data_IF_104080268085
#
_entry.id   IF_104080268085
#
_cell.length_a   1.000
_cell.length_b   1.000
_cell.length_c   1.000
_cell.angle_alpha   90.00
_cell.angle_beta   90.00
_cell.angle_gamma   90.00
#
_symmetry.space_group_name_H-M   'P 1'
#
loop_
_entity.id
_entity.type
_entity.pdbx_description
1 polymer ?
#
# COMPACT_ATOMS: atom_id res chain seq x y z
N UNK A 1 -11.90 -13.55 -33.45
CA UNK A 1 -12.02 -15.39 -33.78
C UNK A 1 -12.19 -15.61 -31.92
N UNK A 2 -13.77 -16.22 -31.86
CA UNK A 2 -13.79 -16.50 -30.69
C UNK A 2 -12.93 -18.17 -30.05
N UNK A 3 -12.06 -17.93 -29.02
CA UNK A 3 -11.24 -19.51 -28.87
C UNK A 3 -12.09 -20.32 -28.77
N UNK A 4 -11.66 -21.07 -29.51
CA UNK A 4 -12.35 -22.71 -29.70
C UNK A 4 -12.80 -23.45 -28.31
N UNK A 5 -11.44 -23.21 -27.49
CA UNK A 5 -11.90 -23.65 -26.26
C UNK A 5 -12.79 -23.37 -25.84
N UNK A 6 -13.84 -21.79 -25.55
CA UNK A 6 -14.74 -21.34 -25.52
C UNK A 6 -15.64 -22.04 -25.96
N UNK A 7 -15.92 -22.38 -26.85
CA UNK A 7 -16.74 -22.39 -27.77
C UNK A 7 -16.61 -23.92 -27.60
N UNK A 8 -16.30 -24.82 -26.74
CA UNK A 8 -16.07 -26.23 -26.72
C UNK A 8 -16.62 -26.49 -25.22
N UNK A 9 -16.41 -25.42 -24.71
CA UNK A 9 -16.60 -25.77 -23.02
C UNK A 9 -18.63 -25.33 -23.08
N UNK A 10 -19.02 -24.34 -23.75
CA UNK A 10 -19.96 -23.69 -23.93
C UNK A 10 -21.04 -24.97 -24.88
N UNK A 11 -20.58 -25.65 -25.75
CA UNK A 11 -21.14 -26.70 -26.60
C UNK A 11 -21.23 -27.69 -25.69
N UNK A 12 -20.49 -28.27 -24.92
CA UNK A 12 -19.92 -29.49 -23.92
C UNK A 12 -20.90 -29.15 -22.64
N UNK A 13 -21.13 -27.65 -22.49
CA UNK A 13 -22.25 -27.98 -20.81
C UNK A 13 -23.12 -26.91 -20.82
N UNK A 14 -23.66 -27.29 -20.69
CA UNK A 14 -25.40 -26.76 -20.67
C UNK A 14 -25.70 -25.50 -19.18
N UNK A 15 -24.15 -24.57 -19.01
CA UNK A 15 -24.28 -23.96 -17.69
C UNK A 15 -23.38 -22.52 -18.41
N UNK A 16 -24.39 -21.90 -19.45
CA UNK A 16 -23.96 -20.88 -20.02
C UNK A 16 -23.83 -19.80 -19.07
N UNK A 17 -24.63 -19.92 -18.34
CA UNK A 17 -25.04 -18.96 -17.18
C UNK A 17 -24.17 -18.46 -16.03
N UNK A 18 -23.69 -19.95 -15.96
CA UNK A 18 -22.82 -20.27 -14.79
C UNK A 18 -21.42 -19.66 -14.86
N UNK A 19 -21.39 -20.08 -16.19
CA UNK A 19 -19.46 -19.59 -17.01
C UNK A 19 -20.07 -18.33 -17.29
N UNK A 20 -20.60 -17.60 -17.37
CA UNK A 20 -20.66 -16.05 -17.80
C UNK A 20 -20.46 -15.41 -16.15
N UNK A 21 -20.88 -16.29 -14.95
CA UNK A 21 -20.82 -15.20 -13.80
C UNK A 21 -19.73 -15.64 -13.09
N UNK A 22 -18.92 -17.01 -13.83
CA UNK A 22 -17.34 -17.43 -12.71
C UNK A 22 -16.43 -16.30 -13.62
N UNK A 23 -16.86 -16.16 -14.94
CA UNK A 23 -15.62 -15.28 -15.63
C UNK A 23 -15.99 -13.77 -15.32
N UNK A 24 -17.61 -13.33 -14.71
CA UNK A 24 -17.15 -11.88 -14.12
C UNK A 24 -16.56 -12.07 -13.07
N UNK A 25 -16.67 -13.04 -11.92
CA UNK A 25 -15.72 -13.19 -10.52
C UNK A 25 -14.31 -13.28 -11.17
N UNK A 26 -13.66 -13.97 -11.93
CA UNK A 26 -12.30 -14.09 -12.41
C UNK A 26 -12.33 -12.59 -12.85
N UNK A 27 -12.67 -12.12 -13.50
CA UNK A 27 -12.58 -10.25 -14.71
C UNK A 27 -12.61 -9.65 -13.45
N UNK A 28 -13.04 -9.76 -12.29
CA UNK A 28 -13.00 -8.99 -11.29
C UNK A 28 -11.61 -8.86 -10.25
N UNK A 29 -11.51 -10.42 -10.14
CA UNK A 29 -10.30 -10.89 -9.56
C UNK A 29 -9.07 -9.88 -10.21
N UNK A 30 -8.57 -10.12 -11.31
CA UNK A 30 -7.75 -9.83 -12.57
C UNK A 30 -7.57 -8.22 -12.50
N UNK A 31 -9.07 -7.77 -12.57
CA UNK A 31 -8.92 -6.44 -11.88
C UNK A 31 -8.12 -5.44 -10.75
N UNK A 32 -8.28 -6.58 -10.04
CA UNK A 32 -7.96 -6.53 -8.56
C UNK A 32 -6.39 -5.90 -8.50
N UNK A 33 -5.84 -6.79 -9.16
CA UNK A 33 -4.22 -7.27 -9.32
C UNK A 33 -3.29 -5.86 -9.30
N UNK A 34 -2.41 -5.84 -8.89
CA UNK A 34 -1.63 -4.51 -8.82
C UNK A 34 -1.48 -3.95 -10.52
N UNK A 35 -1.17 -2.70 -10.76
CA UNK A 35 -0.95 -2.18 -12.17
C UNK A 35 -0.11 -2.79 -13.27
N UNK A 36 1.40 -3.29 -12.65
CA UNK A 36 2.13 -3.60 -12.88
C UNK A 36 1.60 -5.05 -13.36
N UNK A 37 1.13 -5.98 -12.53
CA UNK A 37 0.93 -7.18 -13.32
C UNK A 37 0.01 -7.26 -14.09
N UNK A 38 -1.09 -6.04 -13.91
CA UNK A 38 -2.07 -6.02 -15.36
C UNK A 38 -1.53 -5.53 -16.67
N UNK A 39 -0.30 -4.77 -16.72
CA UNK A 39 0.55 -4.09 -18.00
C UNK A 39 1.22 -5.32 -18.40
N UNK A 40 1.71 -6.31 -17.57
CA UNK A 40 2.02 -7.67 -18.55
C UNK A 40 0.92 -8.91 -19.26
N UNK A 41 -0.63 -8.75 -19.07
CA UNK A 41 -1.17 -9.21 -19.70
C UNK A 41 -1.10 -9.01 -21.15
N UNK A 42 -1.74 -10.08 -22.38
CA UNK A 42 -1.35 -10.33 -23.65
C UNK A 42 -2.55 -9.75 -24.22
N UNK A 43 -4.22 -9.83 -23.47
CA UNK A 43 -5.27 -10.20 -23.86
C UNK A 43 -6.20 -9.19 -22.69
N UNK A 44 -7.41 -9.03 -23.36
CA UNK A 44 -8.47 -8.04 -22.43
C UNK A 44 -8.76 -8.77 -21.58
N UNK A 45 -9.03 -8.51 -19.99
CA UNK A 45 -9.54 -8.82 -18.66
C UNK A 45 -10.43 -9.97 -19.07
N UNK A 46 -11.68 -9.56 -19.95
CA UNK A 46 -12.78 -10.35 -20.00
C UNK A 46 -12.86 -11.20 -21.12
N UNK A 47 -11.55 -11.51 -21.64
CA UNK A 47 -11.37 -12.51 -22.54
C UNK A 47 -10.30 -13.60 -21.75
N UNK A 48 -9.14 -13.19 -21.17
CA UNK A 48 -8.92 -13.90 -20.79
C UNK A 48 -9.05 -14.53 -19.14
N UNK A 49 -10.43 -14.04 -18.67
CA UNK A 49 -10.81 -14.30 -17.48
C UNK A 49 -12.06 -15.50 -18.02
N UNK A 50 -12.50 -15.49 -19.66
CA UNK A 50 -13.14 -16.52 -20.18
C UNK A 50 -12.51 -17.62 -20.36
N UNK A 51 -11.74 -17.36 -20.55
CA UNK A 51 -10.30 -18.68 -21.23
C UNK A 51 -9.74 -19.28 -20.19
N UNK A 52 -9.51 -18.96 -18.53
CA UNK A 52 -9.19 -19.45 -17.13
C UNK A 52 -10.18 -20.07 -17.23
N UNK A 53 -12.06 -19.40 -16.98
CA UNK A 53 -12.88 -20.78 -16.91
C UNK A 53 -12.99 -21.63 -17.88
N UNK A 54 -12.86 -21.07 -18.78
CA UNK A 54 -13.20 -22.15 -20.18
C UNK A 54 -11.95 -23.42 -19.77
N UNK A 55 -10.55 -23.31 -19.77
CA UNK A 55 -9.76 -24.22 -19.28
C UNK A 55 -9.44 -24.67 -18.30
N UNK A 56 -10.11 -24.38 -16.94
CA UNK A 56 -10.18 -24.46 -15.54
C UNK A 56 -9.10 -24.38 -15.25
N UNK A 57 -7.87 -23.63 -15.24
CA UNK A 57 -7.03 -22.93 -15.12
C UNK A 57 -6.90 -21.58 -14.86
N UNK A 58 -6.88 -21.34 -13.33
CA UNK A 58 -7.01 -20.03 -12.79
C UNK A 58 -5.37 -19.84 -12.77
N UNK A 59 -4.24 -18.72 -12.96
CA UNK A 59 -3.24 -18.76 -12.81
C UNK A 59 -3.24 -17.89 -11.49
N UNK A 60 -1.84 -18.16 -10.56
CA UNK A 60 -1.48 -17.57 -8.97
C UNK A 60 -0.39 -16.53 -9.57
N UNK A 61 -0.92 -15.38 -9.49
CA UNK A 61 -0.26 -13.98 -9.50
C UNK A 61 0.73 -13.58 -8.18
N UNK A 62 0.95 -14.57 -7.71
CA UNK A 62 1.69 -14.05 -6.22
C UNK A 62 3.10 -13.60 -6.50
N UNK A 63 3.92 -14.75 -7.24
CA UNK A 63 5.71 -14.04 -7.47
C UNK A 63 5.49 -12.94 -8.54
N UNK A 64 4.43 -12.16 -9.25
CA UNK A 64 4.26 -11.05 -10.02
C UNK A 64 3.79 -9.82 -8.79
N UNK A 65 3.18 -10.51 -7.93
CA UNK A 65 2.71 -9.16 -6.85
C UNK A 65 4.26 -9.07 -5.85
N UNK A 66 4.54 -10.12 -5.84
CA UNK A 66 5.86 -10.17 -4.84
C UNK A 66 7.01 -9.14 -5.35
N UNK A 67 7.40 -9.27 -6.80
CA UNK A 67 8.39 -8.41 -7.56
C UNK A 67 7.85 -7.07 -7.68
N UNK A 68 6.11 -7.05 -7.94
CA UNK A 68 5.92 -5.45 -7.82
C UNK A 68 5.91 -4.51 -6.51
N UNK A 69 6.14 -5.37 -5.33
CA UNK A 69 6.05 -4.74 -4.09
C UNK A 69 7.47 -4.78 -3.57
N UNK A 70 8.22 -5.19 -4.16
CA UNK A 70 9.98 -4.93 -4.23
C UNK A 70 10.13 -3.76 -4.78
N UNK A 71 9.60 -3.73 -6.03
CA UNK A 71 9.86 -2.59 -6.67
C UNK A 71 9.15 -1.33 -6.45
N UNK A 72 8.05 -1.43 -5.79
CA UNK A 72 7.54 -0.11 -5.12
C UNK A 72 8.18 0.36 -3.87
N UNK A 73 8.62 -0.78 -2.87
CA UNK A 73 10.12 -0.43 -1.82
C UNK A 73 11.00 0.13 -1.98
N UNK A 74 11.39 -0.29 -2.97
CA UNK A 74 12.78 0.41 -3.64
C UNK A 74 12.88 1.87 -4.52
N UNK A 75 11.61 1.74 -5.55
CA UNK A 75 11.14 3.12 -5.72
C UNK A 75 10.39 4.33 -4.31
N UNK A 76 10.01 3.51 -3.45
CA UNK A 76 9.56 4.60 -2.18
C UNK A 76 10.64 5.01 -1.10
N UNK A 77 11.63 4.16 -1.25
CA UNK A 77 12.95 4.64 -0.40
C UNK A 77 14.28 4.58 -1.22
N UNK A 78 14.35 6.05 -2.46
CA UNK A 78 16.05 6.20 -2.88
C UNK A 78 17.08 6.41 -1.70
N UNK A 79 16.74 6.72 -0.72
CA UNK A 79 17.39 7.56 0.29
C UNK A 79 17.87 6.64 1.34
N UNK A 80 17.56 6.17 1.67
CA UNK A 80 17.56 5.07 2.91
C UNK A 80 18.67 4.18 2.96
N UNK A 81 19.48 4.36 2.12
CA UNK A 81 21.13 3.58 2.03
C UNK A 81 21.84 4.84 2.53
N UNK A 82 21.33 6.00 2.88
CA UNK A 82 22.12 7.42 3.19
C UNK A 82 21.93 7.68 4.61
N UNK A 83 21.16 6.75 5.43
CA UNK A 83 21.02 6.47 6.78
C UNK A 83 22.67 6.35 7.42
N UNK A 84 23.47 7.26 6.98
CA UNK A 84 24.80 7.04 8.17
C UNK A 84 24.20 7.25 9.36
N UNK A 85 25.04 6.43 9.92
CA UNK A 85 25.34 6.18 11.21
C UNK A 85 25.80 7.12 11.99
N UNK A 86 24.67 8.15 11.60
CA UNK A 86 24.20 9.84 12.62
C UNK A 86 23.87 9.04 13.96
N UNK A 87 24.89 8.42 14.69
CA UNK A 87 25.60 8.79 15.80
C UNK A 87 25.97 9.93 16.21
N UNK A 88 25.48 11.36 15.83
CA UNK A 88 26.03 12.08 16.51
C UNK A 88 25.52 11.82 18.13
N UNK A 89 26.50 11.60 19.30
CA UNK A 89 25.81 12.06 20.28
C UNK A 89 25.29 13.46 20.38
N UNK A 90 24.10 13.88 20.82
CA UNK A 90 24.05 14.98 21.09
C UNK A 90 24.49 15.36 22.43
N UNK A 91 24.62 16.25 22.46
CA UNK A 91 25.78 16.65 23.60
C UNK A 91 24.55 17.62 24.45
N UNK A 92 24.29 16.89 25.71
CA UNK A 92 23.26 17.61 26.59
C UNK A 92 23.66 19.28 27.36
N UNK A 93 23.91 20.27 26.97
CA UNK A 93 24.07 21.10 27.68
C UNK A 93 22.88 22.29 28.39
N UNK A 94 22.04 21.55 28.76
CA UNK A 94 20.84 21.91 29.05
C UNK A 94 21.34 22.86 30.71
N UNK A 95 22.09 22.34 31.32
CA UNK A 95 22.79 22.91 32.56
C UNK A 95 23.23 24.09 32.24
N UNK A 96 23.83 24.69 31.12
CA UNK A 96 24.51 25.76 30.69
C UNK A 96 23.00 27.20 30.02
N UNK A 97 22.09 26.21 29.96
CA UNK A 97 20.97 27.46 30.03
C UNK A 97 19.24 27.38 30.64
N UNK A 98 19.83 26.53 31.73
CA UNK A 98 18.76 26.94 33.20
C UNK A 98 18.67 27.82 33.63
N UNK A 99 20.41 28.75 33.98
CA UNK A 99 20.30 30.21 34.42
C UNK A 99 20.02 31.37 34.21
N UNK A 100 19.54 31.49 32.91
CA UNK A 100 18.95 32.54 31.97
C UNK A 100 17.57 32.26 32.22
N UNK A 101 16.43 31.61 32.26
CA UNK A 101 15.42 31.64 32.56
C UNK A 101 14.92 31.74 33.82
N UNK A 102 15.49 31.62 35.28
CA UNK A 102 15.49 31.71 36.67
C UNK A 102 15.66 33.28 36.77
N UNK A 103 16.02 33.93 35.84
CA UNK A 103 16.27 35.60 35.83
C UNK A 103 15.49 36.59 35.70
N UNK A 104 14.66 36.35 34.53
CA UNK A 104 13.81 36.70 33.94
C UNK A 104 12.48 36.90 34.17
N UNK A 105 11.93 36.09 35.16
CA UNK A 105 10.62 35.72 34.84
C UNK A 105 9.83 36.04 36.75
N UNK A 106 10.99 36.04 37.75
CA UNK A 106 10.76 36.76 39.34
C UNK A 106 10.10 37.85 39.54
N UNK A 107 10.60 39.09 38.66
CA UNK A 107 10.12 40.68 38.93
C UNK A 107 9.07 40.74 38.27
N UNK A 108 8.22 40.21 37.34
CA UNK A 108 6.93 40.26 37.25
C UNK A 108 5.53 39.85 37.41
N UNK A 109 5.40 38.97 38.56
CA UNK A 109 4.34 38.99 39.29
C UNK A 109 4.55 39.79 40.87
N UNK A 110 5.15 40.76 40.96
CA UNK A 110 5.53 40.97 42.36
C UNK A 110 4.47 42.13 42.43
N UNK A 111 3.03 41.92 42.38
CA UNK A 111 1.96 43.16 43.12
C UNK A 111 0.75 42.32 42.74
N UNK A 112 -0.11 42.65 43.72
CA UNK A 112 -1.94 42.17 44.01
C UNK A 112 -2.06 40.72 44.41
N UNK A 113 -2.14 40.69 45.96
CA UNK A 113 -3.32 39.75 46.21
C UNK A 113 -3.23 39.83 47.62
N UNK A 114 -3.00 40.65 48.56
CA UNK A 114 -3.19 40.40 49.98
C UNK A 114 -4.94 40.33 50.43
N UNK A 115 -5.86 39.41 50.63
CA UNK A 115 -7.14 39.32 50.64
C UNK A 115 -7.31 38.67 51.85
N UNK A 116 -6.31 38.85 53.09
CA UNK A 116 -6.54 37.81 54.45
C UNK A 116 -7.93 38.52 55.56
N UNK A 117 -8.90 37.31 55.51
CA UNK A 117 -9.95 36.98 56.30
C UNK A 117 -9.92 37.12 57.55
N UNK A 118 -10.57 38.08 58.16
CA UNK A 118 -11.04 38.35 59.88
C UNK A 118 -12.60 39.28 60.12
#
# INVERSE_FOLDING_TARGET
>A
MIDKNIESFLEKTDLNYLFCLLSKLEAQRLTQLPVFVRQKFSKKISVLAMEHVSSNEVPDYFAEIEEANEMMAKMASPFADDEADMGEETFDDSEKHIEELMHDNLDRYSDDEDDEEE
#
